data_IF_945757185059
#
_entry.id   IF_945757185059
#
_cell.length_a   1.000
_cell.length_b   1.000
_cell.length_c   1.000
_cell.angle_alpha   90.00
_cell.angle_beta   90.00
_cell.angle_gamma   90.00
#
_symmetry.space_group_name_H-M   'P 1'
#
loop_
_entity.id
_entity.type
_entity.pdbx_description
1 polymer ?
#
# COMPACT_ATOMS: atom_id res chain seq x y z
N UNK A 1 18.88 -9.06 -1.59
CA UNK A 1 17.75 -9.83 -2.21
C UNK A 1 16.96 -9.86 -3.54
N UNK A 2 17.38 -8.32 -3.73
CA UNK A 2 16.87 -8.05 -5.03
C UNK A 2 17.25 -8.84 -6.47
N UNK A 3 18.40 -9.40 -6.36
CA UNK A 3 19.00 -10.02 -7.94
C UNK A 3 17.86 -11.10 -7.64
N UNK A 4 17.88 -12.60 -6.87
CA UNK A 4 16.76 -13.38 -6.10
C UNK A 4 15.79 -12.87 -7.10
N UNK A 5 15.13 -11.91 -6.17
CA UNK A 5 13.77 -11.07 -6.79
C UNK A 5 13.67 -11.16 -8.40
N UNK A 6 13.86 -9.96 -8.57
CA UNK A 6 14.18 -10.04 -10.42
C UNK A 6 14.30 -11.52 -11.08
N UNK A 7 15.30 -12.28 -10.86
CA UNK A 7 15.00 -13.71 -10.85
C UNK A 7 13.60 -13.86 -10.82
N UNK A 8 13.02 -14.09 -9.85
CA UNK A 8 11.69 -15.19 -9.68
C UNK A 8 10.71 -14.02 -10.63
N UNK A 9 10.45 -12.71 -10.37
CA UNK A 9 9.67 -12.17 -11.24
C UNK A 9 10.00 -12.40 -12.94
N UNK A 10 11.19 -12.27 -13.23
CA UNK A 10 11.33 -12.82 -14.95
C UNK A 10 11.31 -14.05 -15.14
N UNK A 11 11.17 -14.79 -14.51
CA UNK A 11 10.80 -16.63 -14.50
C UNK A 11 9.53 -16.46 -14.56
N UNK A 12 8.69 -15.95 -13.70
CA UNK A 12 6.84 -16.10 -13.44
C UNK A 12 6.22 -15.12 -15.04
N UNK A 13 7.09 -14.05 -15.37
CA UNK A 13 6.48 -13.60 -16.49
C UNK A 13 6.71 -14.43 -17.77
N UNK A 14 7.93 -15.60 -17.77
CA UNK A 14 8.12 -15.96 -18.61
C UNK A 14 7.23 -17.40 -19.11
N UNK A 15 6.82 -18.02 -17.40
CA UNK A 15 5.94 -18.67 -16.99
C UNK A 15 4.63 -18.65 -17.70
N UNK A 16 4.27 -17.27 -17.18
CA UNK A 16 3.44 -16.82 -17.80
C UNK A 16 2.88 -16.66 -19.01
N UNK A 17 3.95 -16.16 -19.96
CA UNK A 17 3.80 -16.12 -21.17
C UNK A 17 4.14 -17.61 -21.81
N UNK A 18 5.03 -18.93 -21.36
CA UNK A 18 4.78 -19.95 -22.06
C UNK A 18 3.23 -20.51 -21.91
N UNK A 19 2.53 -20.70 -20.62
CA UNK A 19 1.31 -20.81 -20.12
C UNK A 19 0.33 -20.14 -21.28
N UNK A 20 0.78 -18.71 -22.01
CA UNK A 20 -0.07 -18.22 -22.65
C UNK A 20 -0.38 -19.22 -23.91
N UNK A 21 0.25 -19.14 -24.61
CA UNK A 21 1.19 -20.18 -25.51
C UNK A 21 0.51 -21.48 -25.39
N UNK A 22 -0.22 -22.18 -24.35
CA UNK A 22 -0.08 -23.68 -23.78
C UNK A 22 0.63 -24.24 -23.20
N UNK A 23 2.00 -24.22 -23.30
CA UNK A 23 2.85 -24.73 -22.68
C UNK A 23 2.78 -24.73 -21.36
N UNK A 24 2.64 -25.56 -20.53
CA UNK A 24 2.33 -25.77 -18.53
C UNK A 24 3.56 -26.98 -18.09
N UNK A 25 4.85 -27.01 -18.67
CA UNK A 25 5.45 -27.90 -18.34
C UNK A 25 6.40 -27.85 -17.69
N UNK A 26 6.58 -25.88 -17.14
CA UNK A 26 7.26 -25.20 -16.37
C UNK A 26 6.77 -25.32 -15.06
N UNK A 27 7.96 -25.78 -14.10
CA UNK A 27 7.49 -25.37 -12.12
C UNK A 27 7.70 -23.70 -11.71
N UNK A 28 6.75 -23.44 -11.15
CA UNK A 28 6.82 -22.21 -10.33
C UNK A 28 8.03 -21.78 -9.71
N UNK A 29 8.04 -20.93 -9.17
CA UNK A 29 9.99 -20.69 -8.99
C UNK A 29 10.29 -20.90 -7.59
N UNK A 30 9.31 -21.37 -6.79
CA UNK A 30 9.58 -22.20 -5.41
C UNK A 30 9.88 -23.76 -5.75
N UNK A 31 9.10 -24.04 -6.98
CA UNK A 31 9.77 -25.93 -7.25
C UNK A 31 10.58 -26.01 -8.08
N UNK A 32 11.56 -24.86 -8.32
CA UNK A 32 12.18 -25.07 -9.37
C UNK A 32 13.54 -25.28 -8.66
N UNK A 33 14.77 -26.16 -10.18
CA UNK A 33 15.63 -26.41 -8.94
C UNK A 33 16.75 -24.90 -9.00
N UNK A 34 17.76 -25.46 -7.60
CA UNK A 34 18.67 -24.31 -7.85
C UNK A 34 19.71 -24.12 -8.44
N UNK A 35 19.59 -25.11 -9.17
CA UNK A 35 20.97 -24.73 -11.04
C UNK A 35 20.26 -24.29 -11.61
N UNK A 36 18.86 -24.14 -11.82
CA UNK A 36 18.47 -22.65 -12.68
C UNK A 36 18.31 -21.58 -12.24
N UNK A 37 17.62 -21.63 -10.82
CA UNK A 37 17.60 -20.46 -10.03
C UNK A 37 18.51 -19.54 -10.68
N UNK A 38 19.58 -20.42 -10.27
CA UNK A 38 21.40 -19.51 -10.05
C UNK A 38 21.71 -19.44 -11.82
N UNK A 39 21.37 -20.40 -12.10
CA UNK A 39 21.04 -19.75 -14.34
C UNK A 39 20.18 -18.35 -14.41
N UNK A 40 19.38 -18.14 -14.00
CA UNK A 40 17.91 -17.35 -14.38
C UNK A 40 18.75 -15.89 -13.61
N UNK A 41 19.59 -16.07 -12.10
CA UNK A 41 20.26 -15.04 -11.26
C UNK A 41 21.40 -14.69 -12.38
N UNK A 42 22.17 -15.35 -12.88
CA UNK A 42 23.34 -14.83 -13.51
C UNK A 42 22.95 -14.03 -14.67
N UNK A 43 21.65 -14.15 -15.84
CA UNK A 43 21.38 -13.95 -16.32
C UNK A 43 20.50 -11.98 -16.37
N UNK A 44 20.05 -12.10 -15.09
CA UNK A 44 19.50 -11.17 -14.14
C UNK A 44 21.03 -10.18 -13.98
N UNK A 45 22.11 -11.01 -13.62
CA UNK A 45 23.18 -10.14 -13.22
C UNK A 45 23.79 -9.58 -14.62
N UNK A 46 23.88 -9.96 -15.73
CA UNK A 46 24.75 -9.60 -16.48
C UNK A 46 23.89 -8.40 -17.17
N UNK A 47 22.64 -8.45 -17.51
CA UNK A 47 21.78 -7.31 -17.39
C UNK A 47 21.46 -6.05 -16.67
N UNK A 48 22.08 -6.17 -15.30
CA UNK A 48 22.44 -5.45 -14.35
C UNK A 48 23.52 -4.41 -14.79
N UNK A 49 24.65 -5.63 -14.49
CA UNK A 49 25.65 -4.73 -14.85
C UNK A 49 26.32 -4.45 -16.26
N UNK A 50 25.73 -5.14 -17.35
CA UNK A 50 25.95 -4.46 -18.65
C UNK A 50 24.16 -3.67 -19.34
N UNK A 51 23.75 -2.45 -18.98
CA UNK A 51 22.37 -2.44 -19.27
C UNK A 51 21.78 -2.57 -20.77
N UNK A 52 23.17 -2.47 -21.59
CA UNK A 52 22.81 -2.31 -23.25
C UNK A 52 22.89 -3.47 -24.02
N UNK A 53 23.21 -4.88 -23.32
CA UNK A 53 22.97 -5.50 -23.25
C UNK A 53 21.91 -6.76 -23.80
N UNK A 54 21.69 -6.36 -25.48
CA UNK A 54 20.55 -6.89 -26.44
C UNK A 54 20.32 -8.29 -25.63
N UNK A 55 18.82 -8.81 -26.20
CA UNK A 55 18.71 -10.08 -25.68
C UNK A 55 19.23 -11.42 -26.79
N UNK A 56 19.69 -11.01 -27.71
CA UNK A 56 20.69 -11.79 -28.44
C UNK A 56 22.14 -12.20 -27.73
N UNK A 57 22.73 -11.21 -27.38
CA UNK A 57 24.07 -11.21 -26.88
C UNK A 57 24.11 -11.90 -25.68
N UNK A 58 22.68 -11.71 -24.32
CA UNK A 58 22.97 -12.42 -23.61
C UNK A 58 22.35 -14.28 -23.60
N UNK A 59 21.19 -14.29 -24.69
CA UNK A 59 21.20 -15.55 -25.13
C UNK A 59 22.96 -16.22 -25.51
N UNK A 60 23.65 -15.22 -26.12
CA UNK A 60 24.87 -15.55 -26.39
C UNK A 60 25.98 -15.98 -25.44
N UNK A 61 25.77 -15.41 -24.36
CA UNK A 61 26.54 -15.93 -23.17
C UNK A 61 25.81 -17.01 -22.64
N UNK A 62 24.14 -17.35 -22.19
CA UNK A 62 23.42 -18.05 -22.03
C UNK A 62 24.24 -19.80 -22.32
N UNK A 63 24.12 -19.51 -24.17
CA UNK A 63 24.63 -20.70 -25.00
C UNK A 63 25.97 -20.75 -24.85
N UNK A 64 27.09 -20.37 -24.71
CA UNK A 64 28.54 -20.21 -24.46
C UNK A 64 28.50 -21.11 -23.15
N UNK A 65 27.59 -20.57 -21.94
CA UNK A 65 27.96 -21.75 -20.76
C UNK A 65 27.15 -22.95 -20.89
N UNK A 66 26.02 -22.98 -22.03
CA UNK A 66 25.84 -24.22 -21.41
C UNK A 66 26.32 -25.23 -22.21
N UNK A 67 26.85 -25.06 -23.49
CA UNK A 67 27.92 -26.03 -23.99
C UNK A 67 29.12 -26.37 -23.28
N UNK A 68 29.80 -25.21 -22.24
CA UNK A 68 30.91 -25.47 -21.40
C UNK A 68 30.40 -26.16 -20.36
N UNK A 69 28.99 -26.49 -20.22
CA UNK A 69 28.20 -27.65 -19.28
C UNK A 69 27.59 -28.34 -19.97
N UNK A 70 28.49 -28.95 -21.09
CA UNK A 70 28.11 -29.68 -21.96
C UNK A 70 26.76 -30.31 -22.45
N UNK A 71 26.24 -28.96 -22.87
CA UNK A 71 24.39 -29.48 -22.97
C UNK A 71 24.49 -28.71 -24.68
N UNK A 72 23.88 -29.76 -25.41
CA UNK A 72 24.07 -29.89 -27.01
C UNK A 72 22.80 -29.52 -27.54
N UNK A 73 22.44 -29.55 -28.58
CA UNK A 73 21.39 -29.32 -29.21
C UNK A 73 20.29 -30.55 -29.31
N UNK A 74 18.79 -31.00 -28.79
CA UNK A 74 17.80 -31.60 -28.69
C UNK A 74 16.22 -31.29 -28.73
N UNK A 75 15.61 -31.72 -29.61
CA UNK A 75 14.28 -31.20 -29.82
C UNK A 75 13.28 -31.15 -28.41
N UNK A 76 13.88 -31.65 -27.38
CA UNK A 76 13.21 -31.64 -26.11
C UNK A 76 14.25 -31.83 -25.20
N UNK A 77 13.88 -30.79 -23.84
CA UNK A 77 14.78 -30.56 -23.04
C UNK A 77 15.14 -32.04 -22.41
N UNK A 78 15.88 -31.97 -22.12
CA UNK A 78 16.35 -33.53 -21.03
C UNK A 78 17.46 -33.21 -20.20
N UNK A 79 17.21 -33.18 -19.41
CA UNK A 79 18.49 -32.73 -17.83
C UNK A 79 19.42 -33.99 -17.73
N UNK A 80 19.63 -35.48 -17.64
CA UNK A 80 20.01 -36.50 -18.04
C UNK A 80 21.39 -36.24 -19.28
N UNK A 81 20.81 -36.07 -20.35
CA UNK A 81 21.14 -36.21 -21.51
C UNK A 81 21.91 -34.55 -21.87
N UNK A 82 21.55 -33.45 -21.21
CA UNK A 82 21.87 -31.89 -21.38
C UNK A 82 21.54 -32.02 -22.54
N UNK A 83 20.02 -32.05 -22.97
CA UNK A 83 19.71 -31.87 -23.81
C UNK A 83 18.76 -30.36 -24.26
N UNK A 84 18.65 -29.40 -25.22
CA UNK A 84 17.90 -28.49 -25.01
C UNK A 84 17.69 -27.72 -26.08
N UNK A 85 16.40 -27.39 -27.01
CA UNK A 85 15.72 -27.13 -27.78
C UNK A 85 16.79 -25.74 -28.77
N UNK A 86 16.99 -25.31 -27.33
CA UNK A 86 17.29 -23.36 -27.94
C UNK A 86 18.99 -23.57 -27.59
N UNK A 87 19.48 -24.65 -28.18
CA UNK A 87 21.28 -24.76 -28.15
C UNK A 87 21.25 -24.47 -29.37
N UNK A 88 20.66 -23.07 -30.14
CA UNK A 88 20.63 -22.89 -31.60
C UNK A 88 21.62 -21.02 -31.12
N UNK A 89 22.02 -21.04 -33.07
CA UNK A 89 21.87 -19.80 -33.17
C UNK A 89 20.78 -19.09 -33.24
N UNK A 90 21.23 -17.54 -32.28
CA UNK A 90 19.78 -17.00 -32.02
C UNK A 90 19.06 -16.44 -33.17
N UNK A 91 19.32 -16.02 -34.19
CA UNK A 91 18.65 -16.11 -35.04
C UNK A 91 17.49 -17.14 -35.66
N UNK A 92 18.29 -18.26 -35.55
CA UNK A 92 17.23 -19.60 -36.20
C UNK A 92 16.11 -19.92 -34.70
N UNK A 93 16.66 -19.01 -33.22
CA UNK A 93 15.40 -19.68 -32.41
C UNK A 93 13.82 -19.01 -33.26
N UNK A 94 12.80 -19.36 -32.54
CA UNK A 94 11.44 -19.31 -32.93
C UNK A 94 11.40 -18.21 -31.66
N UNK A 95 9.98 -17.44 -32.92
CA UNK A 95 10.04 -15.91 -32.24
C UNK A 95 9.01 -16.26 -30.83
N UNK A 96 8.64 -17.18 -30.34
CA UNK A 96 8.25 -17.42 -28.80
C UNK A 96 9.60 -17.37 -27.85
N UNK A 97 10.81 -17.92 -28.18
CA UNK A 97 11.86 -18.22 -27.51
C UNK A 97 12.26 -16.58 -27.39
N UNK A 98 12.62 -15.96 -28.30
CA UNK A 98 13.09 -14.53 -28.75
C UNK A 98 12.31 -13.85 -27.93
N UNK A 99 10.93 -13.71 -27.67
CA UNK A 99 9.96 -13.24 -26.74
C UNK A 99 10.55 -13.06 -25.34
N UNK A 100 10.53 -14.51 -24.74
CA UNK A 100 11.10 -14.63 -23.63
C UNK A 100 12.48 -13.71 -23.22
N UNK A 101 13.71 -13.71 -23.97
CA UNK A 101 14.47 -13.01 -23.74
C UNK A 101 14.12 -11.74 -23.68
N UNK A 102 13.63 -11.34 -24.76
CA UNK A 102 12.77 -9.52 -24.28
C UNK A 102 12.06 -9.23 -23.28
N UNK A 103 10.99 -9.94 -22.75
CA UNK A 103 10.01 -10.00 -21.61
C UNK A 103 11.38 -9.93 -20.25
N UNK A 104 12.09 -10.88 -20.33
CA UNK A 104 13.37 -10.95 -19.35
C UNK A 104 14.18 -9.79 -19.68
N UNK A 105 14.78 -9.15 -20.34
CA UNK A 105 14.95 -7.78 -19.98
C UNK A 105 14.54 -6.78 -19.83
N UNK A 106 13.63 -6.70 -20.56
CA UNK A 106 12.36 -5.53 -19.77
C UNK A 106 11.82 -5.55 -18.51
N UNK A 107 11.83 -7.23 -17.67
CA UNK A 107 11.43 -7.23 -16.21
C UNK A 107 12.71 -6.19 -15.61
N UNK A 108 13.97 -6.75 -16.10
CA UNK A 108 15.03 -6.30 -14.99
C UNK A 108 15.51 -4.82 -15.38
N UNK A 109 15.50 -4.56 -16.41
CA UNK A 109 15.66 -3.23 -16.35
C UNK A 109 14.44 -1.73 -16.08
N UNK A 110 12.91 -2.70 -15.98
CA UNK A 110 12.29 -1.79 -15.63
C UNK A 110 12.44 -2.08 -14.08
N UNK A 111 12.54 -2.82 -13.24
CA UNK A 111 12.81 -2.77 -12.10
C UNK A 111 14.01 -2.51 -10.99
N UNK A 112 15.14 -2.52 -12.35
CA UNK A 112 16.47 -2.61 -11.21
C UNK A 112 16.67 -1.52 -10.30
N UNK A 113 15.87 -0.18 -10.48
CA UNK A 113 15.69 0.44 -9.37
C UNK A 113 14.80 0.73 -8.26
N UNK A 114 13.84 -0.38 -8.18
CA UNK A 114 13.24 -0.96 -7.28
C UNK A 114 14.08 -0.91 -5.45
N UNK A 115 13.58 -0.33 -4.70
CA UNK A 115 14.57 -0.21 -3.33
C UNK A 115 14.17 -2.01 -3.10
N UNK A 116 15.27 -2.70 -2.26
CA UNK A 116 15.19 -4.27 -1.69
C UNK A 116 14.22 -4.19 -0.63
N UNK A 117 13.15 -4.84 -0.85
CA UNK A 117 12.47 -4.89 0.45
C UNK A 117 12.63 -4.65 1.72
N UNK A 118 14.27 -5.59 2.02
CA UNK A 118 14.19 -5.19 3.49
C UNK A 118 14.99 -3.62 3.58
N UNK A 119 15.00 -2.93 2.96
CA UNK A 119 15.82 -1.88 2.92
C UNK A 119 14.55 -0.93 3.47
N UNK A 120 13.28 -1.12 2.76
CA UNK A 120 12.09 -0.27 3.18
C UNK A 120 11.54 -0.69 4.29
N UNK A 121 11.72 -1.68 4.49
CA UNK A 121 11.01 -2.39 6.21
C UNK A 121 12.04 -1.70 7.38
N UNK A 122 13.63 -1.84 6.73
CA UNK A 122 14.63 -1.02 7.53
C UNK A 122 13.98 0.43 7.38
N UNK A 123 14.05 1.46 6.87
CA UNK A 123 13.64 2.68 6.71
C UNK A 123 12.13 2.38 7.32
N UNK A 124 11.22 1.87 7.23
CA UNK A 124 9.96 2.15 7.97
C UNK A 124 10.23 1.76 9.45
N UNK A 125 11.32 0.57 9.96
CA UNK A 125 11.26 0.77 11.02
C UNK A 125 11.97 1.92 12.19
N UNK A 126 12.75 2.18 10.94
CA UNK A 126 13.68 3.67 11.51
C UNK A 126 12.88 5.15 11.43
N UNK A 127 11.68 5.03 10.71
CA UNK A 127 10.72 6.19 10.37
C UNK A 127 9.59 5.71 12.03
N UNK A 128 9.32 4.64 11.81
CA UNK A 128 8.56 4.47 13.25
C UNK A 128 9.43 4.40 14.42
N UNK A 129 10.60 4.16 14.66
CA UNK A 129 11.80 4.91 15.84
C UNK A 129 11.62 6.40 15.99
N UNK A 130 11.83 6.94 14.91
CA UNK A 130 11.60 9.02 15.21
C UNK A 130 10.76 9.05 15.05
N UNK A 131 9.21 8.82 14.78
CA UNK A 131 7.76 9.07 15.22
C UNK A 131 7.66 8.65 16.65
N UNK A 132 8.48 7.48 17.26
CA UNK A 132 8.17 7.33 18.61
C UNK A 132 9.24 8.87 19.39
N UNK A 133 10.23 8.98 18.88
CA UNK A 133 11.23 9.83 19.87
C UNK A 133 10.94 10.81 19.11
N UNK A 134 9.71 11.54 18.06
CA UNK A 134 8.92 13.23 18.15
C UNK A 134 8.11 12.71 19.39
N UNK A 135 7.40 11.77 19.16
CA UNK A 135 5.84 11.87 20.51
C UNK A 135 6.59 11.65 21.70
N UNK A 136 7.55 11.02 21.81
CA UNK A 136 8.51 11.33 23.36
C UNK A 136 9.03 12.50 23.80
N UNK A 137 9.91 13.05 22.92
CA UNK A 137 9.99 15.01 22.94
C UNK A 137 8.52 15.89 22.83
N UNK A 138 7.61 15.18 22.39
CA UNK A 138 6.39 16.02 22.41
C UNK A 138 5.80 15.68 23.87
N UNK A 139 6.16 15.05 24.33
CA UNK A 139 5.90 14.50 26.00
C UNK A 139 6.22 15.32 26.83
N UNK A 140 7.68 15.07 26.62
CA UNK A 140 8.96 15.89 27.33
C UNK A 140 8.91 17.66 27.32
N UNK A 141 8.04 18.26 26.15
CA UNK A 141 8.09 19.37 25.82
C UNK A 141 6.75 19.53 26.67
N UNK A 142 6.04 18.94 26.44
CA UNK A 142 4.76 19.06 27.28
C UNK A 142 4.68 19.17 29.26
N UNK A 143 5.82 18.08 29.50
CA UNK A 143 6.09 17.97 30.93
C UNK A 143 6.94 19.28 31.46
N UNK A 144 7.34 20.33 30.52
CA UNK A 144 8.19 20.85 30.69
C UNK A 144 7.17 22.42 30.42
N UNK A 145 6.18 21.88 29.39
CA UNK A 145 5.16 23.13 29.37
C UNK A 145 3.63 23.16 29.58
N UNK A 146 4.06 22.40 31.11
CA UNK A 146 2.28 22.01 31.51
C UNK A 146 2.57 23.07 32.74
N UNK A 147 3.31 23.79 32.69
CA UNK A 147 3.28 24.70 33.32
C UNK A 147 3.13 26.64 32.47
N UNK A 148 3.26 26.62 31.48
CA UNK A 148 3.07 27.74 30.90
C UNK A 148 1.78 26.81 29.59
N UNK A 149 0.90 27.55 29.34
CA UNK A 149 -0.58 27.82 28.21
C UNK A 149 0.48 27.66 27.25
N UNK A 150 0.76 27.03 26.15
CA UNK A 150 1.39 27.61 24.57
C UNK A 150 -0.16 28.12 24.16
N UNK A 151 -0.35 28.95 23.90
CA UNK A 151 -1.44 30.04 23.04
C UNK A 151 -1.13 29.52 21.72
N UNK A 152 -1.29 28.79 20.77
CA UNK A 152 -1.62 28.64 19.81
C UNK A 152 -1.88 30.25 18.97
N UNK A 153 -0.69 30.76 18.98
CA UNK A 153 -1.55 32.42 18.34
C UNK A 153 -2.70 31.96 17.08
N UNK A 154 -3.58 32.02 17.20
CA UNK A 154 -4.99 31.77 16.28
C UNK A 154 -4.75 33.03 15.36
N UNK A 155 -5.37 33.44 14.46
CA UNK A 155 -5.53 34.26 13.36
C UNK A 155 -6.94 34.34 13.64
N UNK A 156 -7.37 35.80 13.53
CA UNK A 156 -8.76 36.08 13.90
C UNK A 156 -9.26 36.66 12.24
N UNK A 157 -9.88 35.98 11.75
CA UNK A 157 -10.67 36.06 10.59
C UNK A 157 -12.38 36.36 10.53
N UNK A 158 -12.76 36.82 9.70
CA UNK A 158 -14.19 37.68 9.43
C UNK A 158 -14.66 37.25 8.28
N UNK A 159 -16.30 36.27 8.33
CA UNK A 159 -16.57 36.09 6.93
C UNK A 159 -17.11 37.45 6.87
N UNK A 160 -17.20 37.48 5.15
CA UNK A 160 -17.54 38.92 4.93
C UNK A 160 -18.59 38.81 3.45
N UNK A 161 -19.29 37.53 3.56
CA UNK A 161 -20.09 36.69 2.03
C UNK A 161 -21.50 37.37 2.13
N UNK A 162 -22.10 36.80 1.12
CA UNK A 162 -23.66 37.40 0.78
C UNK A 162 -24.40 36.62 1.67
N UNK A 163 -24.49 35.62 2.58
CA UNK A 163 -25.14 35.21 3.75
C UNK A 163 -24.93 35.63 4.86
N UNK A 164 -25.67 35.68 5.50
CA UNK A 164 -25.94 35.75 7.11
C UNK A 164 -25.13 35.05 8.22
N UNK A 165 -24.89 33.67 7.64
CA UNK A 165 -24.40 32.69 8.59
C UNK A 165 -23.70 31.66 7.00
N UNK A 166 -22.10 31.03 7.57
CA UNK A 166 -21.40 30.21 6.51
C UNK A 166 -21.53 29.33 7.60
N UNK A 167 -21.38 27.99 7.49
CA UNK A 167 -21.03 26.89 8.20
C UNK A 167 -19.71 26.28 7.48
N UNK A 168 -18.83 25.55 7.86
CA UNK A 168 -17.61 25.03 7.18
C UNK A 168 -18.46 23.67 7.39
N UNK A 169 -18.24 23.07 5.30
CA UNK A 169 -18.45 21.56 5.50
C UNK A 169 -17.39 21.47 4.91
N UNK A 170 -16.34 22.19 3.69
CA UNK A 170 -15.35 22.08 2.90
C UNK A 170 -14.10 21.38 3.87
N UNK A 171 -13.91 22.06 4.93
CA UNK A 171 -12.42 21.61 5.63
C UNK A 171 -12.41 20.80 6.89
N UNK A 172 -13.88 20.74 7.06
CA UNK A 172 -14.19 19.60 8.34
C UNK A 172 -14.41 20.03 9.87
N UNK A 173 -14.06 21.45 9.67
CA UNK A 173 -13.88 22.11 11.17
C UNK A 173 -15.43 22.04 11.42
N UNK A 174 -16.37 22.25 10.99
CA UNK A 174 -17.49 22.73 11.05
C UNK A 174 -17.73 23.75 11.95
N UNK A 175 -17.01 24.27 11.58
CA UNK A 175 -16.85 26.28 11.96
C UNK A 175 -18.41 26.95 11.88
N UNK A 176 -19.43 27.50 12.43
CA UNK A 176 -20.09 28.58 12.33
C UNK A 176 -19.74 30.10 12.43
N UNK A 177 -19.90 30.92 11.17
CA UNK A 177 -19.41 32.03 10.62
C UNK A 177 -20.35 32.64 10.96
N UNK A 178 -21.20 34.13 11.59
CA UNK A 178 -21.79 34.78 11.47
C UNK A 178 -21.08 35.51 10.68
N UNK A 179 -21.96 36.90 9.56
CA UNK A 179 -21.63 37.55 8.96
C UNK A 179 -20.46 38.94 10.00
N UNK A 180 -19.72 39.14 9.36
CA UNK A 180 -19.20 40.43 9.93
C UNK A 180 -18.71 39.55 11.28
N UNK A 181 -18.88 39.03 11.96
CA UNK A 181 -18.40 38.15 13.68
C UNK A 181 -16.69 37.67 13.38
N UNK A 182 -16.19 38.10 14.34
CA UNK A 182 -14.43 37.93 14.13
C UNK A 182 -14.68 36.48 15.22
N UNK A 183 -13.99 35.76 14.44
CA UNK A 183 -13.52 34.55 15.24
C UNK A 183 -12.06 33.91 15.25
N UNK A 184 -11.64 33.58 16.12
CA UNK A 184 -10.03 33.42 16.62
C UNK A 184 -9.73 31.81 16.20
N UNK A 185 -9.20 31.21 15.06
CA UNK A 185 -8.97 30.52 13.96
C UNK A 185 -7.30 29.71 14.52
N UNK A 186 -7.12 28.20 14.35
CA UNK A 186 -6.01 27.84 14.73
C UNK A 186 -5.39 28.46 12.86
N UNK A 187 -3.91 28.66 12.72
CA UNK A 187 -3.26 29.16 11.42
C UNK A 187 -3.69 28.36 10.47
N UNK A 188 -3.47 26.85 10.12
CA UNK A 188 -3.66 26.15 9.65
C UNK A 188 -5.13 26.42 9.03
N UNK A 189 -6.02 26.28 9.33
CA UNK A 189 -7.61 26.63 8.65
C UNK A 189 -7.92 27.95 8.70
N UNK A 190 -6.89 29.02 9.14
CA UNK A 190 -6.69 30.28 8.92
C UNK A 190 -6.47 30.26 7.43
N UNK A 191 -5.11 29.76 7.10
CA UNK A 191 -5.11 29.57 5.35
C UNK A 191 -5.94 29.25 4.53
N UNK A 192 -6.63 28.47 5.24
CA UNK A 192 -7.70 27.54 3.91
C UNK A 192 -9.13 28.59 3.65
N UNK A 193 -9.80 29.65 4.98
CA UNK A 193 -10.27 30.05 5.12
C UNK A 193 -10.04 31.23 4.33
N UNK A 194 -8.70 32.04 4.68
CA UNK A 194 -8.36 33.30 3.56
C UNK A 194 -7.90 32.50 2.05
N UNK A 195 -8.21 31.85 1.73
CA UNK A 195 -8.00 31.53 0.19
C UNK A 195 -9.65 31.58 0.06
N UNK A 196 -10.81 32.14 0.10
CA UNK A 196 -11.92 32.56 -0.44
C UNK A 196 -12.08 34.08 0.25
N UNK A 197 -12.58 34.79 -1.28
CA UNK A 197 -12.89 35.73 -1.38
C UNK A 197 -13.33 36.26 -0.21
N UNK A 198 -14.26 35.59 0.39
CA UNK A 198 -15.40 36.07 1.72
C UNK A 198 -14.88 36.02 2.91
N UNK A 199 -13.42 35.89 2.72
CA UNK A 199 -12.69 35.49 4.58
C UNK A 199 -12.01 36.76 4.76
N UNK A 200 -11.80 37.44 5.29
CA UNK A 200 -10.41 38.57 6.02
C UNK A 200 -9.92 38.57 6.99
N UNK A 201 -8.81 38.47 7.10
CA UNK A 201 -8.01 38.26 8.64
C UNK A 201 -8.43 40.10 9.24
N UNK A 202 -8.55 39.88 10.52
CA UNK A 202 -9.03 41.06 10.92
C UNK A 202 -7.76 41.15 12.36
N UNK A 203 -7.06 42.57 12.57
CA UNK A 203 -6.27 42.92 13.81
C UNK A 203 -7.22 42.63 14.81
N UNK A 204 -6.55 41.90 15.95
CA UNK A 204 -7.38 42.01 17.20
C UNK A 204 -8.10 43.04 17.79
N UNK A 205 -7.70 44.46 17.54
CA UNK A 205 -7.95 45.77 18.02
C UNK A 205 -8.97 46.16 16.84
N UNK A 206 -9.09 45.80 15.64
CA UNK A 206 -9.95 46.73 14.93
C UNK A 206 -11.50 45.40 14.81
N UNK A 207 -11.68 44.41 15.33
CA UNK A 207 -12.78 43.60 15.30
C UNK A 207 -13.70 44.27 16.09
N UNK A 208 -14.97 44.29 15.80
CA UNK A 208 -16.13 44.84 16.17
C UNK A 208 -16.57 43.83 17.13
N UNK A 209 -17.09 44.80 18.77
CA UNK A 209 -17.51 43.80 19.78
C UNK A 209 -18.54 42.89 19.24
N UNK A 210 -18.19 41.32 19.24
CA UNK A 210 -18.83 40.17 19.33
C UNK A 210 -20.23 40.16 20.26
N UNK A 211 -20.99 39.89 19.73
CA UNK A 211 -22.32 39.22 20.58
C UNK A 211 -21.94 37.85 20.28
N UNK A 212 -21.90 37.23 21.48
CA UNK A 212 -21.64 35.39 21.72
C UNK A 212 -19.80 35.47 21.98
N UNK A 213 -19.98 34.07 22.19
CA UNK A 213 -18.95 33.54 23.25
C UNK A 213 -18.42 32.73 22.09
N UNK A 214 -16.49 33.08 21.54
CA UNK A 214 -15.98 32.50 20.48
C UNK A 214 -15.89 31.14 21.06
N UNK A 215 -16.61 30.27 20.15
CA UNK A 215 -16.84 28.57 20.49
C UNK A 215 -16.21 27.87 19.44
N UNK A 216 -15.21 28.50 18.87
CA UNK A 216 -14.24 27.52 17.83
C UNK A 216 -13.10 26.66 18.69
N UNK A 217 -12.72 26.36 19.81
CA UNK A 217 -12.27 25.55 20.42
C UNK A 217 -12.93 24.52 20.82
N UNK A 218 -13.84 24.78 21.46
CA UNK A 218 -14.88 23.65 21.54
C UNK A 218 -15.37 23.01 20.60
N UNK A 219 -16.14 23.57 19.78
CA UNK A 219 -16.66 22.84 18.04
C UNK A 219 -15.54 22.08 17.57
N UNK A 220 -14.17 22.33 17.49
CA UNK A 220 -12.74 21.57 16.80
C UNK A 220 -12.55 20.85 17.79
N UNK A 221 -12.65 20.61 19.35
CA UNK A 221 -12.20 19.35 19.96
C UNK A 221 -13.92 18.61 19.88
N UNK A 222 -14.71 18.64 19.77
CA UNK A 222 -15.91 17.98 19.71
C UNK A 222 -15.41 17.11 18.50
N UNK A 223 -15.34 17.64 17.16
CA UNK A 223 -14.95 17.33 15.98
C UNK A 223 -14.05 16.17 15.72
N UNK A 224 -12.70 16.68 16.75
CA UNK A 224 -11.49 15.48 16.90
C UNK A 224 -12.21 14.94 17.58
N UNK A 225 -12.73 14.61 18.43
CA UNK A 225 -13.48 13.27 19.55
C UNK A 225 -14.34 12.41 18.57
N UNK A 226 -15.43 13.29 17.61
CA UNK A 226 -16.17 12.68 16.80
C UNK A 226 -14.95 11.50 16.10
N UNK A 227 -14.05 12.27 15.76
CA UNK A 227 -13.22 11.69 14.24
C UNK A 227 -12.32 10.83 15.46
N UNK A 228 -11.62 10.63 16.36
CA UNK A 228 -11.18 9.82 16.93
C UNK A 228 -12.10 8.14 17.52
N UNK A 229 -13.68 8.42 17.54
CA UNK A 229 -14.34 7.77 17.86
C UNK A 229 -14.69 6.95 16.32
N UNK A 230 -14.80 7.58 15.33
CA UNK A 230 -15.20 6.74 14.18
C UNK A 230 -14.08 5.95 13.63
N UNK A 231 -12.62 6.54 13.89
CA UNK A 231 -11.77 5.87 14.23
C UNK A 231 -11.48 4.57 14.60
N UNK A 232 -11.54 4.38 15.72
CA UNK A 232 -11.70 3.52 17.27
C UNK A 232 -12.92 2.70 16.52
N UNK A 233 -13.66 2.74 16.22
CA UNK A 233 -15.21 2.17 15.37
C UNK A 233 -14.32 1.56 14.25
N UNK A 234 -13.95 2.34 13.22
CA UNK A 234 -13.28 1.72 11.77
C UNK A 234 -11.98 0.53 11.95
N UNK A 235 -11.20 0.98 13.07
CA UNK A 235 -10.43 -0.28 13.46
C UNK A 235 -10.94 -1.34 14.60
N UNK A 236 -11.87 -1.39 15.03
CA UNK A 236 -12.79 -2.31 15.80
C UNK A 236 -12.88 -3.22 14.83
N UNK A 237 -13.67 -2.49 13.48
CA UNK A 237 -14.31 -3.11 12.36
C UNK A 237 -13.35 -4.68 11.60
N UNK A 238 -12.35 -3.55 11.42
CA UNK A 238 -11.15 -3.73 10.72
C UNK A 238 -10.56 -5.17 11.27
N UNK A 239 -9.92 -5.28 12.52
CA UNK A 239 -9.76 -6.51 13.31
C UNK A 239 -10.48 -7.66 12.99
N UNK A 240 -11.45 -7.37 13.55
CA UNK A 240 -12.77 -8.27 13.76
C UNK A 240 -13.07 -9.30 12.06
N UNK A 241 -12.93 -8.22 11.14
CA UNK A 241 -13.26 -9.31 9.96
C UNK A 241 -11.82 -9.64 9.91
N UNK A 242 -10.70 -9.14 9.84
CA UNK A 242 -9.28 -9.96 9.94
C UNK A 242 -9.52 -11.12 10.48
N UNK A 243 -10.27 -11.60 11.80
CA UNK A 243 -10.03 -12.25 12.68
C UNK A 243 -11.50 -13.38 11.84
N UNK A 244 -12.31 -13.27 11.16
CA UNK A 244 -13.12 -13.62 10.68
C UNK A 244 -12.23 -14.29 9.15
N UNK A 245 -11.85 -13.95 9.13
CA UNK A 245 -10.61 -14.14 7.48
C UNK A 245 -9.85 -15.32 8.17
N UNK A 246 -9.44 -15.26 9.33
CA UNK A 246 -8.14 -16.34 9.43
C UNK A 246 -9.34 -18.01 10.14
N UNK A 247 -10.78 -17.89 10.22
CA UNK A 247 -11.02 -18.86 10.59
C UNK A 247 -11.13 -20.54 9.49
N UNK A 248 -10.64 -21.25 9.97
CA UNK A 248 -10.21 -22.65 9.24
C UNK A 248 -11.19 -23.51 8.81
N UNK A 249 -12.59 -23.27 9.28
CA UNK A 249 -13.54 -24.10 9.59
C UNK A 249 -15.14 -23.74 9.47
N UNK A 250 -15.39 -24.27 8.52
CA UNK A 250 -17.44 -24.11 9.17
C UNK A 250 -17.84 -23.82 9.65
N UNK A 251 -17.78 -24.38 10.39
CA UNK A 251 -18.48 -24.97 12.16
C UNK A 251 -17.91 -23.28 13.27
N UNK A 252 -16.60 -22.93 12.75
CA UNK A 252 -16.50 -21.92 13.77
C UNK A 252 -16.89 -20.39 13.17
N UNK A 253 -17.04 -20.44 11.63
CA UNK A 253 -17.64 -19.64 11.34
C UNK A 253 -19.11 -19.39 11.44
N UNK A 254 -20.19 -20.64 11.27
CA UNK A 254 -21.15 -20.49 11.84
C UNK A 254 -21.49 -20.34 13.45
N UNK A 255 -20.79 -20.75 14.35
CA UNK A 255 -20.67 -20.79 15.67
C UNK A 255 -20.70 -19.00 16.31
N UNK A 256 -19.84 -18.79 15.54
CA UNK A 256 -19.58 -17.23 15.62
C UNK A 256 -20.73 -16.15 15.50
N UNK A 257 -21.10 -16.64 13.98
CA UNK A 257 -22.22 -16.06 13.56
C UNK A 257 -23.52 -16.20 14.22
N UNK A 258 -23.40 -17.21 14.99
CA UNK A 258 -24.60 -17.40 16.39
C UNK A 258 -24.44 -17.05 17.35
N UNK A 259 -23.30 -17.06 17.66
CA UNK A 259 -23.30 -16.22 19.48
C UNK A 259 -23.17 -14.67 19.39
N UNK A 260 -23.07 -14.11 18.24
CA UNK A 260 -22.48 -12.68 18.21
C UNK A 260 -23.86 -12.17 17.62
N UNK A 261 -24.68 -12.61 16.27
CA UNK A 261 -25.49 -12.34 15.53
C UNK A 261 -27.23 -13.21 16.15
N UNK A 262 -26.91 -13.91 16.91
CA UNK A 262 -28.37 -14.93 16.88
C UNK A 262 -28.66 -15.51 15.86
N UNK A 263 -27.97 -15.74 14.82
CA UNK A 263 -28.55 -16.34 13.09
C UNK A 263 -28.29 -17.61 13.14
N UNK A 264 -29.10 -18.60 13.17
CA UNK A 264 -28.69 -20.22 13.03
C UNK A 264 -28.30 -20.51 11.64
N UNK A 265 -27.13 -20.23 11.18
CA UNK A 265 -26.68 -20.78 9.62
C UNK A 265 -26.52 -22.38 9.35
N UNK A 266 -27.09 -23.16 8.59
CA UNK A 266 -26.41 -24.68 8.30
C UNK A 266 -25.01 -24.66 7.60
N UNK A 267 -24.01 -24.86 8.10
CA UNK A 267 -23.49 -25.33 7.77
C UNK A 267 -22.76 -26.19 6.21
N UNK A 268 -23.62 -26.48 6.14
CA UNK A 268 -23.98 -27.41 4.54
C UNK A 268 -24.04 -26.72 3.51
N UNK A 269 -24.60 -25.61 3.71
CA UNK A 269 -25.73 -24.62 2.77
C UNK A 269 -24.78 -23.90 2.20
N UNK A 270 -23.62 -23.36 2.76
CA UNK A 270 -22.42 -22.68 2.05
C UNK A 270 -20.64 -22.94 2.11
N UNK A 271 -20.12 -22.77 1.07
CA UNK A 271 -18.63 -23.00 0.74
C UNK A 271 -18.46 -22.13 2.26
N UNK A 272 -17.07 -22.70 2.73
CA UNK A 272 -16.00 -21.79 3.88
C UNK A 272 -15.97 -20.30 3.50
N UNK A 273 -15.76 -19.96 2.24
CA UNK A 273 -15.83 -18.36 1.74
C UNK A 273 -17.03 -17.57 1.79
N UNK A 274 -18.17 -18.53 1.50
CA UNK A 274 -19.18 -17.75 1.19
C UNK A 274 -19.66 -17.55 2.78
N UNK A 275 -19.22 -18.31 3.68
CA UNK A 275 -19.56 -18.45 5.30
C UNK A 275 -19.37 -16.93 5.55
N UNK A 276 -17.87 -17.02 5.44
CA UNK A 276 -16.51 -16.01 6.20
C UNK A 276 -17.40 -14.30 5.66
N UNK A 277 -18.01 -14.26 4.06
CA UNK A 277 -18.03 -13.31 3.44
C UNK A 277 -19.48 -12.88 4.23
N UNK A 278 -20.06 -13.78 4.70
CA UNK A 278 -21.97 -13.80 5.08
C UNK A 278 -21.38 -12.93 6.64
N UNK A 279 -20.58 -13.65 7.60
CA UNK A 279 -20.07 -13.60 8.78
C UNK A 279 -19.73 -11.82 8.82
N UNK A 280 -18.26 -11.08 7.52
CA UNK A 280 -18.43 -10.09 7.46
C UNK A 280 -19.57 -9.09 7.15
N UNK A 281 -20.43 -9.45 6.46
CA UNK A 281 -21.50 -8.85 6.22
C UNK A 281 -22.21 -8.42 7.41
N UNK A 282 -22.11 -9.57 8.52
CA UNK A 282 -23.17 -8.95 9.55
C UNK A 282 -22.67 -7.66 10.61
N UNK A 283 -21.01 -7.84 10.84
CA UNK A 283 -20.26 -6.96 11.05
C UNK A 283 -20.54 -5.76 10.66
N UNK A 284 -20.28 -5.83 9.10
CA UNK A 284 -20.46 -4.18 8.46
C UNK A 284 -21.80 -3.89 8.67
N UNK A 285 -23.30 -4.75 8.96
CA UNK A 285 -24.45 -3.91 9.05
C UNK A 285 -24.76 -3.98 10.41
N UNK A 286 -24.42 -4.29 11.51
CA UNK A 286 -24.56 -4.68 12.98
C UNK A 286 -23.43 -3.78 13.80
N UNK A 287 -22.34 -3.86 13.32
CA UNK A 287 -21.19 -3.09 14.01
C UNK A 287 -20.32 -4.53 14.58
N UNK A 288 -18.68 -3.87 14.74
CA UNK A 288 -17.86 -4.77 15.78
C UNK A 288 -18.27 -5.37 17.00
N UNK A 289 -18.15 -6.20 17.56
CA UNK A 289 -18.03 -6.49 18.88
C UNK A 289 -17.64 -6.39 19.53
#
# INVERSE_FOLDING_TARGET
MKIALLAAIAHGMNLAYSASLGDQSHLPWEETSDELKKSIEYGVKLHLENPDTTPEQSHASWLAQKETDGWTYGEVKDLEKKTHPCILPYDQLPAEQKTKDYLFKAVVTLLKDLPDPDDVSALNGELVKLQLQVAAQKTQSIGAAAAAQVKTAGVTIVYDGPKDQFTDNLYGTKLVFNCGQPRTVPSNFAKQFLSHPEFKEVEAGDAPAAEGLDDTDAILAQQKAEQDKLKQEQDRIFNEVESIKQFGTKKAVTDYIEANYGEKVNPNSFKLDELKDKAIEKVRQFGAI
#
